data_IF_690396848668
#
_entry.id   IF_690396848668
#
_cell.length_a   1.000
_cell.length_b   1.000
_cell.length_c   1.000
_cell.angle_alpha   90.00
_cell.angle_beta   90.00
_cell.angle_gamma   90.00
#
_symmetry.space_group_name_H-M   'P 1'
#
loop_
_entity.id
_entity.type
_entity.pdbx_description
1 polymer ?
#
# COMPACT_ATOMS: atom_id res chain seq x y z
N UNK A 1 -21.79 -1.70 -3.20
CA UNK A 1 -20.96 -1.30 -1.92
C UNK A 1 -22.16 -0.40 -1.04
N UNK A 2 -22.28 -1.51 0.47
CA UNK A 2 -23.07 -0.69 1.09
C UNK A 2 -22.43 0.83 1.74
N UNK A 3 -24.04 1.43 2.18
CA UNK A 3 -23.90 2.67 3.22
C UNK A 3 -23.71 2.34 4.26
N UNK A 4 -22.51 2.77 5.36
CA UNK A 4 -22.68 2.14 7.09
C UNK A 4 -22.19 3.68 6.88
N UNK A 5 -22.55 3.85 8.66
CA UNK A 5 -22.35 5.11 9.06
C UNK A 5 -21.28 4.05 10.71
N UNK A 6 -20.38 4.92 10.79
CA UNK A 6 -19.53 3.84 11.92
C UNK A 6 -18.57 5.58 12.08
N UNK A 7 -18.27 5.13 13.57
CA UNK A 7 -17.13 6.25 14.24
C UNK A 7 -15.79 5.97 13.94
N UNK A 8 -15.03 6.38 13.57
CA UNK A 8 -13.30 5.95 13.38
C UNK A 8 -13.18 7.21 13.95
N UNK A 9 -11.44 6.97 14.61
CA UNK A 9 -10.47 7.69 14.82
C UNK A 9 -10.02 8.20 13.72
N UNK A 10 -10.23 10.06 13.95
CA UNK A 10 -9.36 11.00 12.20
C UNK A 10 -7.47 10.89 12.51
N UNK A 11 -7.53 11.06 13.64
CA UNK A 11 -5.44 11.08 13.67
C UNK A 11 -5.15 9.32 12.63
N UNK A 12 -6.18 8.36 13.28
CA UNK A 12 -5.97 7.11 12.37
C UNK A 12 -6.08 6.89 10.94
N UNK A 13 -7.09 7.72 10.45
CA UNK A 13 -7.35 7.92 8.98
C UNK A 13 -6.28 8.31 8.46
N UNK A 14 -5.93 9.60 9.04
CA UNK A 14 -4.83 10.78 8.70
C UNK A 14 -3.63 10.18 8.23
N UNK A 15 -3.05 9.37 9.22
CA UNK A 15 -1.95 8.81 9.38
C UNK A 15 -1.87 7.61 8.14
N UNK A 16 -3.06 6.71 7.90
CA UNK A 16 -3.02 5.69 7.08
C UNK A 16 -2.98 6.10 5.45
N UNK A 17 -3.86 7.56 5.73
CA UNK A 17 -3.81 8.23 4.23
C UNK A 17 -2.64 8.99 4.16
N UNK A 18 -1.75 9.40 4.88
CA UNK A 18 -0.58 9.77 4.75
C UNK A 18 0.50 8.84 4.30
N UNK A 19 0.88 7.61 4.87
CA UNK A 19 1.68 6.33 4.48
C UNK A 19 1.56 6.10 3.23
N UNK A 20 -0.21 5.96 2.57
CA UNK A 20 0.07 5.42 1.97
C UNK A 20 -0.50 6.19 0.53
N UNK A 21 -0.34 7.55 0.85
CA UNK A 21 -0.76 8.29 -0.30
C UNK A 21 -2.21 8.24 -0.75
N UNK A 22 -3.14 8.45 0.06
CA UNK A 22 -4.80 8.02 -0.09
C UNK A 22 -5.66 9.40 -0.23
N UNK A 23 -6.17 9.88 -0.95
CA UNK A 23 -6.89 10.89 -1.31
C UNK A 23 -8.25 11.01 -0.64
N UNK A 24 -8.62 9.80 -0.02
CA UNK A 24 -10.07 9.97 0.94
C UNK A 24 -9.84 8.93 2.12
N UNK A 25 -10.84 8.97 3.32
CA UNK A 25 -10.95 8.59 3.92
C UNK A 25 -11.59 7.27 3.70
N UNK A 26 -12.28 7.07 2.80
CA UNK A 26 -13.50 5.45 2.16
C UNK A 26 -12.16 5.17 1.52
N UNK A 27 -11.62 5.42 0.30
CA UNK A 27 -10.00 4.93 0.01
C UNK A 27 -9.00 4.06 1.07
N UNK A 28 -8.87 5.05 2.20
CA UNK A 28 -8.19 4.29 3.97
C UNK A 28 -9.11 3.14 4.18
N UNK A 29 -10.35 3.32 4.16
CA UNK A 29 -10.78 2.16 4.84
C UNK A 29 -10.83 1.08 4.48
N UNK A 30 -11.28 1.24 2.41
CA UNK A 30 -11.33 0.15 1.50
C UNK A 30 -9.87 -0.63 1.77
N UNK A 31 -8.92 0.32 1.32
CA UNK A 31 -7.43 -0.46 1.49
C UNK A 31 -7.01 -1.09 3.06
N UNK A 32 -7.32 -0.38 3.89
CA UNK A 32 -6.91 -1.50 5.07
C UNK A 32 -8.08 -2.76 5.55
N UNK A 33 -8.60 -2.44 4.74
CA UNK A 33 -9.79 -4.18 4.35
C UNK A 33 -8.77 -4.91 3.77
N UNK A 34 -8.83 -4.88 2.62
CA UNK A 34 -8.55 -5.39 1.50
C UNK A 34 -6.74 -5.80 1.74
N UNK A 35 -6.35 -5.22 2.56
CA UNK A 35 -4.77 -5.49 3.22
C UNK A 35 -4.70 -6.27 4.66
N UNK A 36 -5.99 -5.88 4.93
CA UNK A 36 -5.96 -7.20 6.19
C UNK A 36 -6.61 -8.48 5.65
N UNK A 37 -7.22 -9.04 4.50
CA UNK A 37 -7.48 -10.05 3.70
C UNK A 37 -6.60 -10.29 2.81
N UNK A 38 -5.25 -9.67 2.68
CA UNK A 38 -4.40 -10.02 1.83
C UNK A 38 -3.52 -11.50 2.11
N UNK A 39 -3.54 -12.20 1.11
CA UNK A 39 -3.18 -13.13 1.21
C UNK A 39 -1.69 -12.99 1.06
N UNK A 40 -0.45 -13.38 1.71
CA UNK A 40 1.14 -13.00 1.59
C UNK A 40 1.13 -14.11 0.22
N UNK A 41 1.67 -13.71 -0.54
CA UNK A 41 2.03 -14.63 -1.70
C UNK A 41 2.98 -15.98 -0.89
N UNK A 42 2.92 -17.25 -1.20
CA UNK A 42 3.81 -18.50 -0.66
C UNK A 42 4.95 -18.11 -1.30
N UNK A 43 5.73 -19.41 -0.30
CA UNK A 43 7.56 -18.95 -0.94
C UNK A 43 7.68 -19.92 -2.09
N UNK A 44 6.72 -20.38 -2.61
CA UNK A 44 6.63 -21.23 -3.84
C UNK A 44 6.30 -20.18 -5.01
N UNK A 45 5.59 -19.53 -5.25
CA UNK A 45 4.78 -18.62 -5.99
C UNK A 45 6.23 -17.36 -6.11
N UNK A 46 6.48 -16.44 -4.62
CA UNK A 46 7.74 -15.68 -4.62
C UNK A 46 9.02 -16.41 -5.07
N UNK A 47 9.52 -17.73 -5.39
CA UNK A 47 10.35 -18.53 -5.96
C UNK A 47 10.29 -17.89 -7.39
N UNK A 48 8.92 -18.78 -7.96
CA UNK A 48 9.04 -18.68 -8.96
C UNK A 48 8.81 -17.17 -9.66
N UNK A 49 8.66 -16.08 -9.22
CA UNK A 49 9.26 -14.68 -9.40
C UNK A 49 10.76 -14.60 -9.98
N UNK A 50 11.40 -15.71 -9.67
CA UNK A 50 13.06 -15.07 -9.45
C UNK A 50 13.32 -14.84 -11.50
N UNK A 51 14.12 -14.27 -11.30
CA UNK A 51 14.18 -13.84 -12.82
C UNK A 51 13.46 -12.83 -13.31
N UNK A 52 12.05 -12.41 -12.68
CA UNK A 52 11.51 -11.29 -13.67
C UNK A 52 12.33 -9.98 -13.02
N UNK A 53 11.78 -9.27 -13.56
CA UNK A 53 12.61 -8.12 -13.57
C UNK A 53 12.12 -6.82 -14.04
N UNK A 54 12.46 -5.35 -13.83
CA UNK A 54 11.97 -3.93 -14.36
C UNK A 54 12.67 -3.93 -15.48
N UNK A 55 12.85 -2.95 -16.54
CA UNK A 55 13.96 -2.91 -17.63
C UNK A 55 14.51 -1.41 -17.02
N UNK A 56 14.96 -1.25 -15.59
CA UNK A 56 15.15 0.07 -15.10
C UNK A 56 16.62 -0.97 -14.46
N UNK A 57 17.50 0.45 -14.33
CA UNK A 57 18.67 0.18 -13.51
C UNK A 57 18.22 1.11 -12.47
N UNK A 58 18.69 0.68 -11.42
CA UNK A 58 18.70 1.56 -9.92
C UNK A 58 18.71 3.04 -10.14
N UNK A 59 19.88 3.55 -10.60
CA UNK A 59 20.12 4.66 -10.90
C UNK A 59 18.96 5.49 -11.67
N UNK A 60 18.52 4.66 -12.46
CA UNK A 60 17.22 5.79 -13.40
C UNK A 60 15.42 5.08 -12.50
N UNK A 61 15.74 4.48 -11.70
CA UNK A 61 14.63 4.52 -10.36
C UNK A 61 14.56 5.62 -9.31
N UNK A 62 15.56 5.58 -8.50
CA UNK A 62 16.37 5.71 -7.76
C UNK A 62 15.97 7.73 -7.71
N UNK A 63 14.90 8.05 -7.49
CA UNK A 63 14.84 9.44 -6.73
C UNK A 63 15.51 9.98 -5.54
N UNK A 64 16.48 10.66 -5.74
CA UNK A 64 17.46 11.56 -4.76
C UNK A 64 16.93 11.06 -3.01
N UNK A 65 17.32 10.62 -2.43
CA UNK A 65 17.17 10.36 -1.15
C UNK A 65 17.66 11.28 -0.27
N UNK A 66 16.83 12.68 -0.51
CA UNK A 66 17.18 13.80 0.70
C UNK A 66 16.53 13.50 2.04
N UNK A 67 17.21 13.01 2.66
CA UNK A 67 17.12 12.74 4.01
C UNK A 67 17.48 14.48 4.53
N UNK A 68 16.31 15.04 4.04
CA UNK A 68 16.60 16.39 5.44
C UNK A 68 16.01 16.59 6.84
#
# INVERSE_FOLDING_TARGET
>A
MGRTNIDIDEELVAEVMGRYRLESKRSAVDFALRNLIAQPLSMDEILAMRGTGIEFDNDEVEGGWTAA
#
